data_IF_485296796772
#
_entry.id   IF_485296796772
#
_cell.length_a   1.000
_cell.length_b   1.000
_cell.length_c   1.000
_cell.angle_alpha   90.00
_cell.angle_beta   90.00
_cell.angle_gamma   90.00
#
_symmetry.space_group_name_H-M   'P 1'
#
loop_
_entity.id
_entity.type
_entity.pdbx_description
1 polymer ?
#
# COMPACT_ATOMS: atom_id res chain seq x y z
N UNK A 1 4.02 19.60 13.14
CA UNK A 1 4.75 18.58 12.52
C UNK A 1 4.45 17.35 13.17
N UNK A 2 3.80 16.12 12.39
CA UNK A 2 3.68 14.92 12.83
C UNK A 2 4.77 14.14 13.01
N UNK A 3 5.38 13.76 13.85
CA UNK A 3 6.27 12.47 14.63
C UNK A 3 5.97 11.38 13.21
N UNK A 4 6.97 10.43 13.09
CA UNK A 4 6.55 9.18 12.35
C UNK A 4 6.36 7.71 13.88
N UNK A 5 5.65 6.82 13.90
CA UNK A 5 5.85 6.39 14.45
C UNK A 5 7.07 5.56 15.07
N UNK A 6 7.67 5.39 14.31
CA UNK A 6 8.99 4.95 14.53
C UNK A 6 10.29 6.33 15.52
N UNK A 7 9.57 7.26 15.57
CA UNK A 7 10.28 8.72 16.03
C UNK A 7 9.62 8.67 17.27
N UNK A 8 8.01 8.64 17.94
CA UNK A 8 7.66 8.39 18.51
C UNK A 8 8.09 7.43 19.48
N UNK A 9 8.25 6.09 18.79
CA UNK A 9 8.75 4.65 19.74
C UNK A 9 10.38 5.32 19.99
N UNK A 10 11.10 5.99 19.52
CA UNK A 10 12.73 6.04 19.91
C UNK A 10 12.75 7.24 21.37
N UNK A 11 11.77 8.24 20.96
CA UNK A 11 11.61 8.78 22.22
C UNK A 11 10.82 8.44 23.27
N UNK A 12 10.35 7.46 23.42
CA UNK A 12 9.61 6.76 24.17
C UNK A 12 10.94 5.87 24.58
N UNK A 13 11.75 5.47 24.14
CA UNK A 13 13.00 4.19 24.72
C UNK A 13 13.96 5.35 25.36
N UNK A 14 14.05 6.32 24.95
CA UNK A 14 14.84 7.04 25.33
C UNK A 14 14.61 7.89 26.85
N UNK A 15 13.13 8.06 27.14
CA UNK A 15 12.37 8.88 27.97
C UNK A 15 12.24 7.55 29.11
N UNK A 16 12.36 6.09 28.65
CA UNK A 16 12.22 4.60 28.84
C UNK A 16 13.49 4.95 30.10
N UNK A 17 14.82 4.78 29.31
CA UNK A 17 16.28 4.51 29.93
C UNK A 17 16.32 5.79 30.41
N UNK A 18 15.88 7.03 31.02
CA UNK A 18 16.49 8.18 31.34
C UNK A 18 15.24 8.07 32.72
N UNK A 19 14.15 7.15 33.06
CA UNK A 19 13.78 7.28 33.75
C UNK A 19 12.39 8.12 33.87
N UNK A 20 12.04 8.69 32.42
CA UNK A 20 10.97 10.04 32.49
C UNK A 20 10.19 9.59 31.47
N UNK A 21 9.68 8.17 30.98
CA UNK A 21 8.58 7.94 30.16
C UNK A 21 7.16 8.07 30.91
N UNK A 22 6.35 9.13 30.44
CA UNK A 22 5.38 9.46 31.18
C UNK A 22 3.54 8.80 30.11
N UNK A 23 2.52 8.57 30.67
CA UNK A 23 1.75 8.35 29.93
C UNK A 23 1.25 8.98 28.99
N UNK A 24 1.55 10.27 28.97
CA UNK A 24 1.24 11.15 27.43
C UNK A 24 2.18 10.82 26.19
N UNK A 25 3.47 10.11 26.60
CA UNK A 25 4.12 9.59 25.51
C UNK A 25 3.61 8.38 25.34
N UNK A 26 3.16 7.63 25.68
CA UNK A 26 2.28 6.64 25.36
C UNK A 26 1.23 6.45 24.64
N UNK A 27 0.11 7.65 25.08
CA UNK A 27 -0.89 8.01 24.12
C UNK A 27 -0.36 8.72 22.94
N UNK A 28 0.78 9.51 23.25
CA UNK A 28 1.08 9.97 21.66
C UNK A 28 1.48 8.82 20.99
N UNK A 29 1.89 7.54 21.13
CA UNK A 29 1.94 6.31 20.08
C UNK A 29 0.95 5.79 19.58
N UNK A 30 -0.18 5.33 20.71
CA UNK A 30 -1.45 5.56 20.39
C UNK A 30 -1.97 5.75 19.38
N UNK A 31 -2.14 7.19 19.46
CA UNK A 31 -2.77 8.17 18.83
C UNK A 31 -2.60 8.20 17.39
N UNK A 32 -0.77 7.90 17.25
CA UNK A 32 -0.39 7.86 16.16
C UNK A 32 -0.40 6.42 15.41
N UNK A 33 -0.96 5.84 15.82
CA UNK A 33 -1.17 4.22 15.32
C UNK A 33 -2.77 4.30 14.85
N UNK A 34 -3.68 4.71 15.25
CA UNK A 34 -4.44 5.09 15.33
C UNK A 34 -5.21 6.09 13.93
N UNK A 35 -3.87 7.45 13.96
CA UNK A 35 -4.42 8.11 12.60
C UNK A 35 -3.54 7.41 11.53
N UNK A 36 -2.95 6.76 11.24
CA UNK A 36 -2.56 5.85 10.06
C UNK A 36 -3.69 5.37 9.04
N UNK A 37 -3.51 6.01 7.98
CA UNK A 37 -4.42 5.57 6.79
C UNK A 37 -4.08 4.66 5.81
N UNK A 38 -5.15 3.94 5.44
CA UNK A 38 -4.61 2.82 4.37
C UNK A 38 -4.99 3.29 3.34
N UNK A 39 -3.84 3.24 2.54
CA UNK A 39 -4.40 3.50 1.04
C UNK A 39 -4.24 1.94 0.01
N UNK A 40 -5.11 2.09 -0.89
CA UNK A 40 -5.26 0.52 -1.82
C UNK A 40 -4.78 1.00 -3.14
N UNK A 41 -4.36 0.38 -3.51
CA UNK A 41 -3.62 0.18 -4.77
C UNK A 41 -3.71 -0.82 -5.67
N UNK A 42 -4.67 -0.65 -7.10
CA UNK A 42 -5.04 -1.54 -7.44
C UNK A 42 -4.42 -2.13 -8.68
N UNK A 43 -3.56 -2.69 -9.28
CA UNK A 43 -2.19 -3.10 -10.49
C UNK A 43 -2.90 -4.09 -11.48
N UNK A 44 -2.92 -4.04 -12.37
CA UNK A 44 -3.24 -4.50 -13.49
C UNK A 44 -2.11 -4.88 -14.57
N UNK A 45 -1.57 -6.38 -13.79
CA UNK A 45 -0.39 -6.67 -15.03
C UNK A 45 -0.63 -7.62 -16.50
N UNK A 46 0.57 -7.79 -16.74
CA UNK A 46 0.32 -8.06 -18.22
C UNK A 46 0.65 -9.80 -17.92
N UNK A 47 1.30 -10.21 -16.88
CA UNK A 47 1.91 -11.52 -16.22
C UNK A 47 1.64 -11.76 -14.83
N UNK A 48 1.58 -12.57 -14.39
CA UNK A 48 2.24 -13.34 -13.04
C UNK A 48 3.24 -12.91 -12.31
N UNK A 49 4.31 -12.40 -13.30
CA UNK A 49 5.62 -11.62 -13.06
C UNK A 49 5.54 -10.39 -12.55
N UNK A 50 6.06 -10.43 -11.14
CA UNK A 50 6.12 -9.18 -10.47
C UNK A 50 6.45 -8.02 -11.45
N UNK A 51 7.51 -8.22 -12.36
CA UNK A 51 8.41 -7.28 -13.36
C UNK A 51 8.05 -7.15 -14.43
N UNK A 52 6.69 -7.74 -14.88
CA UNK A 52 5.76 -7.88 -16.10
C UNK A 52 5.25 -6.03 -16.16
N UNK A 53 4.98 -5.44 -17.22
CA UNK A 53 4.96 -3.88 -17.63
C UNK A 53 3.01 -3.83 -16.81
N UNK A 54 2.75 -3.05 -16.58
CA UNK A 54 1.67 -2.79 -16.17
C UNK A 54 0.61 -2.49 -16.90
N UNK A 55 -1.05 -2.68 -17.50
CA UNK A 55 -1.75 -2.14 -18.43
C UNK A 55 -2.88 -1.68 -17.73
N UNK A 56 -3.23 -1.56 -16.50
CA UNK A 56 -3.97 -0.53 -15.84
C UNK A 56 -3.77 -0.55 -14.38
N UNK A 57 -4.22 0.59 -13.52
CA UNK A 57 -4.20 0.90 -12.01
C UNK A 57 -5.51 1.44 -11.83
N UNK A 58 -5.64 1.73 -10.28
CA UNK A 58 -6.90 2.69 -9.43
C UNK A 58 -5.93 2.98 -7.81
N UNK A 59 -5.79 4.07 -7.64
CA UNK A 59 -5.65 4.15 -6.82
C UNK A 59 -6.89 4.65 -5.85
N UNK A 60 -7.26 4.42 -4.34
CA UNK A 60 -8.16 4.94 -3.59
C UNK A 60 -7.25 5.39 -2.25
N UNK A 61 -7.55 6.68 -2.03
CA UNK A 61 -7.03 7.38 -0.74
C UNK A 61 -7.97 7.57 0.01
N UNK A 62 -8.44 6.97 1.49
CA UNK A 62 -9.24 7.46 2.16
C UNK A 62 -8.99 8.92 2.55
N UNK A 63 -8.20 9.49 2.16
CA UNK A 63 -8.64 11.20 2.80
C UNK A 63 -8.50 11.75 1.64
N UNK A 64 -8.81 11.00 0.63
CA UNK A 64 -8.94 12.42 -0.90
C UNK A 64 -10.60 12.20 -1.00
N UNK A 65 -11.57 13.42 -1.42
CA UNK A 65 -12.34 13.37 -1.65
C UNK A 65 -13.04 12.57 -2.60
N UNK A 66 -13.73 11.71 -2.40
CA UNK A 66 -14.05 11.27 -3.21
C UNK A 66 -14.06 10.45 -4.88
N UNK A 67 -13.04 10.75 -5.52
CA UNK A 67 -12.97 10.27 -6.85
C UNK A 67 -11.51 9.12 -6.52
N UNK A 68 -11.67 8.16 -6.98
CA UNK A 68 -10.36 7.70 -7.66
C UNK A 68 -9.41 7.94 -8.75
N UNK A 69 -8.04 8.25 -8.64
CA UNK A 69 -7.39 8.65 -10.00
C UNK A 69 -7.80 7.61 -10.51
N UNK A 70 -7.99 8.30 -12.09
CA UNK A 70 -8.97 7.71 -13.33
C UNK A 70 -7.63 6.98 -13.70
N UNK A 71 -7.83 5.84 -14.54
CA UNK A 71 -6.83 4.55 -14.85
C UNK A 71 -6.75 5.17 -16.43
N UNK A 72 -6.86 6.66 -16.93
CA UNK A 72 -6.69 7.31 -18.20
C UNK A 72 -5.33 7.39 -17.66
N UNK A 73 -4.48 7.90 -16.95
CA UNK A 73 -3.16 8.57 -16.52
C UNK A 73 -1.96 7.16 -16.35
N UNK A 74 -1.33 7.28 -17.18
CA UNK A 74 0.34 6.47 -16.68
C UNK A 74 0.22 5.98 -15.24
N UNK A 75 0.48 4.23 -14.74
CA UNK A 75 0.99 3.71 -14.09
C UNK A 75 1.71 4.16 -12.91
N UNK A 76 1.88 4.59 -11.70
CA UNK A 76 2.74 5.34 -11.29
C UNK A 76 3.84 4.67 -10.78
N UNK A 77 3.87 2.65 -11.45
CA UNK A 77 5.01 2.10 -10.82
C UNK A 77 4.86 1.54 -12.38
N UNK A 78 6.11 1.19 -13.09
CA UNK A 78 6.29 0.42 -14.07
C UNK A 78 6.06 -1.01 -14.12
N UNK A 79 5.60 -1.59 -12.48
CA UNK A 79 5.65 -2.84 -12.51
C UNK A 79 5.00 -3.08 -11.07
N UNK A 80 4.67 -4.34 -10.75
CA UNK A 80 4.13 -4.43 -9.35
C UNK A 80 5.73 -4.51 -8.34
N UNK A 81 6.63 -4.89 -8.62
CA UNK A 81 7.97 -5.29 -8.11
C UNK A 81 8.35 -3.33 -7.54
N UNK A 82 7.87 -2.61 -8.22
CA UNK A 82 8.26 -1.53 -8.19
C UNK A 82 7.86 -0.92 -7.04
N UNK A 83 6.17 -1.23 -7.02
CA UNK A 83 5.50 -0.74 -6.48
C UNK A 83 5.95 -1.38 -4.53
N UNK A 84 6.41 -2.48 -4.89
CA UNK A 84 6.75 -3.35 -3.46
C UNK A 84 7.94 -2.57 -3.27
N UNK A 85 8.92 -2.34 -3.58
CA UNK A 85 10.25 -1.55 -3.47
C UNK A 85 9.97 -0.17 -3.20
N UNK A 86 8.55 0.63 -3.29
CA UNK A 86 8.58 1.93 -2.88
C UNK A 86 7.48 2.13 -1.20
N UNK A 87 7.37 0.48 -1.04
CA UNK A 87 6.70 -0.16 0.40
C UNK A 87 5.70 -0.38 0.44
N UNK A 88 4.44 -0.33 -0.87
CA UNK A 88 3.56 -1.06 -0.75
C UNK A 88 3.50 -2.61 -0.86
N UNK A 89 2.73 -3.10 0.08
CA UNK A 89 2.55 -4.19 0.41
C UNK A 89 1.51 -5.13 -0.20
N UNK A 90 1.67 -6.76 -1.01
CA UNK A 90 0.56 -6.85 -1.82
C UNK A 90 -0.31 -7.93 -0.95
N UNK A 91 -1.43 -7.47 -0.73
CA UNK A 91 -2.70 -8.23 -0.35
C UNK A 91 -3.35 -8.78 -0.69
N UNK A 92 -3.23 -9.16 -2.17
CA UNK A 92 -4.19 -10.02 -2.58
C UNK A 92 -3.29 -10.48 -4.00
N UNK A 93 -2.90 -11.56 -4.36
CA UNK A 93 -2.27 -12.20 -5.76
C UNK A 93 -3.43 -12.17 -6.46
N UNK A 94 -3.01 -12.60 -7.82
CA UNK A 94 -3.99 -12.94 -9.03
C UNK A 94 -4.81 -14.27 -8.25
N UNK A 95 -5.72 -14.27 -8.97
CA UNK A 95 -6.89 -15.93 -8.48
C UNK A 95 -6.76 -16.49 -9.49
N UNK A 96 -6.05 -17.54 -9.15
CA UNK A 96 -5.93 -18.81 -9.95
C UNK A 96 -6.92 -19.30 -10.85
N UNK A 97 -8.21 -19.01 -10.24
CA UNK A 97 -9.65 -19.29 -11.22
C UNK A 97 -10.02 -19.06 -12.11
N UNK A 98 -9.51 -17.25 -11.91
CA UNK A 98 -10.26 -16.06 -12.83
C UNK A 98 -9.09 -16.71 -14.20
N UNK A 99 -8.21 -17.24 -14.08
CA UNK A 99 -7.20 -17.81 -15.62
C UNK A 99 -7.43 -18.76 -15.74
N UNK A 100 -8.06 -19.97 -16.01
CA UNK A 100 -8.60 -21.29 -16.23
C UNK A 100 -9.30 -21.09 -17.33
N UNK A 101 -9.65 -20.04 -18.37
CA UNK A 101 -9.61 -19.87 -19.45
C UNK A 101 -9.01 -20.11 -20.56
N UNK A 102 -9.67 -19.99 -21.99
CA UNK A 102 -8.43 -19.94 -23.05
C UNK A 102 -7.67 -19.12 -22.78
N UNK A 103 -6.09 -18.85 -24.14
CA UNK A 103 -5.63 -18.38 -24.04
C UNK A 103 -6.33 -16.77 -24.57
N UNK A 104 -7.25 -16.85 -25.68
CA UNK A 104 -7.94 -15.86 -26.25
C UNK A 104 -8.23 -15.07 -24.92
N UNK A 105 -9.06 -15.61 -24.31
CA UNK A 105 -9.88 -14.61 -23.38
C UNK A 105 -9.25 -14.10 -22.15
N UNK A 106 -7.92 -14.89 -21.69
CA UNK A 106 -6.97 -14.56 -20.95
C UNK A 106 -5.94 -13.26 -21.40
N UNK A 107 -6.22 -13.07 -22.86
CA UNK A 107 -5.38 -11.77 -23.73
C UNK A 107 -6.42 -10.64 -23.85
N UNK A 108 -7.18 -10.85 -22.84
CA UNK A 108 -8.18 -9.41 -22.18
C UNK A 108 -8.09 -9.19 -20.84
N UNK A 109 -7.71 -10.09 -19.89
CA UNK A 109 -8.22 -9.96 -19.13
C UNK A 109 -6.44 -9.76 -18.22
N UNK A 110 -6.27 -8.79 -17.27
CA UNK A 110 -4.92 -8.39 -16.68
C UNK A 110 -5.28 -9.20 -15.55
N UNK A 111 -4.02 -9.54 -14.83
CA UNK A 111 -3.66 -10.07 -13.58
C UNK A 111 -3.91 -9.05 -12.50
N UNK A 112 -4.46 -9.07 -11.94
CA UNK A 112 -4.83 -8.01 -10.65
C UNK A 112 -4.14 -8.36 -9.59
N UNK A 113 -3.49 -7.76 -9.10
CA UNK A 113 -2.51 -7.64 -7.67
C UNK A 113 -3.12 -6.28 -7.17
N UNK A 114 -3.58 -6.73 -5.61
CA UNK A 114 -4.02 -5.41 -4.70
C UNK A 114 -3.13 -5.20 -3.65
N UNK A 115 -2.30 -3.96 -3.57
CA UNK A 115 -1.63 -3.51 -2.50
C UNK A 115 -2.26 -2.52 -1.80
N UNK A 116 -1.54 -2.97 -0.33
CA UNK A 116 -1.87 -1.62 0.52
C UNK A 116 -0.87 -0.82 1.12
N UNK A 117 -0.92 0.40 1.53
CA UNK A 117 0.37 1.15 2.24
C UNK A 117 -0.43 1.92 3.38
N UNK A 118 0.25 1.97 4.48
CA UNK A 118 -0.17 2.71 5.60
C UNK A 118 0.86 3.84 5.90
N UNK A 119 0.04 4.93 5.48
CA UNK A 119 0.43 6.23 6.05
C UNK A 119 0.25 7.53 6.86
#
# INVERSE_FOLDING_TARGET
MNLTLNELLDNCIEKLNAGQLTEVDLKGVVNALNSEKQLILYLYSKSTNLRSPLGAWALYDPTAPDEPILPSQEPPYASVLDAVRDGWRIVQFPRPELYSFSDVENAYLNFEFILEKIV
#
